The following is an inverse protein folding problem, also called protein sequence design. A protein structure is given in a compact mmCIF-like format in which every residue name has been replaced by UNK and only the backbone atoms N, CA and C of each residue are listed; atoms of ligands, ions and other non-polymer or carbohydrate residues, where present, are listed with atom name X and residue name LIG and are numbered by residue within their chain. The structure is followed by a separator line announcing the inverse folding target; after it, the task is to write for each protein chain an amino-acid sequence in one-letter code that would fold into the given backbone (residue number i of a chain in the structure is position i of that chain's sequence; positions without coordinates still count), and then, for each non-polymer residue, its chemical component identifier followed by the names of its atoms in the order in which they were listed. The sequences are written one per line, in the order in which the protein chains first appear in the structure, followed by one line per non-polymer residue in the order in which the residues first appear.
data_IF_469025129958
#
_entry.id   IF_469025129958
#
_cell.length_a   1.000
_cell.length_b   1.000
_cell.length_c   1.000
_cell.angle_alpha   90.00
_cell.angle_beta   90.00
_cell.angle_gamma   90.00
#
_symmetry.space_group_name_H-M   'P 1'
#
loop_
_entity.id
_entity.type
_entity.pdbx_description
1 polymer ?
#
# COMPACT_ATOMS: atom_id res chain seq x y z
N UNK A 1 -3.64 -6.71 -15.29
CA UNK A 1 -4.14 -5.63 -14.61
C UNK A 1 -3.68 -4.91 -12.99
N UNK A 2 -3.13 -4.13 -12.57
CA UNK A 2 -2.37 -4.58 -11.26
C UNK A 2 -3.01 -3.45 -10.51
N UNK A 3 -3.87 -3.69 -9.14
CA UNK A 3 -4.22 -2.91 -8.12
C UNK A 3 -3.44 -3.38 -7.30
N UNK A 4 -4.21 -1.90 -5.95
CA UNK A 4 -3.73 -2.11 -4.43
C UNK A 4 -4.65 -2.81 -3.86
N UNK A 5 -4.38 -3.19 -2.31
CA UNK A 5 -4.98 -3.83 -1.68
C UNK A 5 -6.14 -2.41 -0.73
N UNK A 6 -6.01 -1.33 -1.20
CA UNK A 6 -6.94 -0.59 -0.82
C UNK A 6 -8.49 -0.47 -0.35
N UNK A 7 -8.52 -1.92 -1.65
CA UNK A 7 -9.75 -2.29 -1.36
C UNK A 7 -9.84 -3.42 -1.44
N UNK A 8 -10.54 -4.76 -0.75
CA UNK A 8 -10.43 -5.91 -0.80
C UNK A 8 -10.68 -6.52 -2.25
N UNK A 9 -9.40 -7.10 -2.35
CA UNK A 9 -9.63 -8.03 -4.18
C UNK A 9 -9.20 -9.53 -4.11
N UNK A 10 -8.70 -10.14 -2.67
CA UNK A 10 -8.49 -11.51 -2.59
C UNK A 10 -9.71 -12.53 -3.75
N UNK A 11 -10.55 -12.41 -3.62
CA UNK A 11 -11.73 -13.13 -3.81
C UNK A 11 -12.00 -12.73 -5.40
N UNK A 12 -11.42 -11.40 -6.09
CA UNK A 12 -11.04 -11.43 -7.53
C UNK A 12 -9.85 -11.87 -7.80
N UNK A 13 -8.80 -11.52 -7.28
CA UNK A 13 -7.27 -12.56 -7.49
C UNK A 13 -6.96 -13.68 -7.56
N UNK A 14 -7.89 -14.29 -6.91
CA UNK A 14 -8.27 -15.98 -6.96
C UNK A 14 -9.09 -16.19 -8.63
N UNK A 15 -9.84 -15.69 -8.77
CA UNK A 15 -10.72 -15.81 -9.96
C UNK A 15 -10.08 -15.49 -11.04
N UNK A 16 -9.44 -14.33 -11.39
CA UNK A 16 -8.50 -13.88 -12.34
C UNK A 16 -6.91 -14.05 -12.48
N UNK A 17 -6.25 -14.70 -13.28
CA UNK A 17 -5.01 -15.32 -12.94
C UNK A 17 -4.24 -14.30 -13.28
N UNK A 18 -5.21 -12.98 -14.05
CA UNK A 18 -4.27 -11.83 -14.72
C UNK A 18 -3.89 -10.18 -13.93
N UNK A 19 -4.97 -10.87 -11.99
CA UNK A 19 -5.28 -9.61 -11.90
C UNK A 19 -4.00 -9.90 -10.37
N UNK A 20 -2.85 -8.07 -10.14
CA UNK A 20 -2.26 -8.70 -9.66
C UNK A 20 -2.44 -7.68 -8.15
N UNK A 21 -2.54 -7.95 -7.31
CA UNK A 21 -2.67 -7.21 -5.86
C UNK A 21 -1.58 -6.57 -5.15
N UNK A 22 -0.84 -5.44 -5.32
CA UNK A 22 0.43 -4.79 -4.26
C UNK A 22 -0.32 -4.53 -2.79
N UNK A 23 0.51 -5.03 -1.88
CA UNK A 23 0.45 -4.94 -0.86
C UNK A 23 0.83 -3.73 -0.61
N UNK A 24 -0.20 -2.18 0.48
CA UNK A 24 0.48 -0.85 0.64
C UNK A 24 -0.11 -0.30 2.20
N UNK A 25 -0.23 -2.01 2.88
CA UNK A 25 0.29 -1.86 4.18
C UNK A 25 1.58 -0.89 4.96
N UNK A 26 2.87 -1.18 4.34
CA UNK A 26 3.53 -1.18 5.00
C UNK A 26 3.71 0.54 4.71
N UNK A 27 3.41 0.99 3.76
CA UNK A 27 3.43 2.32 3.23
C UNK A 27 2.28 3.72 4.16
N UNK A 28 1.38 2.69 4.24
CA UNK A 28 0.31 3.81 5.26
C UNK A 28 0.91 3.37 7.04
N UNK A 29 1.59 2.22 7.37
CA UNK A 29 1.98 2.04 8.59
C UNK A 29 2.75 3.51 8.72
N UNK A 30 3.81 3.00 7.72
CA UNK A 30 4.81 4.51 7.84
C UNK A 30 4.09 6.31 8.13
N UNK A 31 3.17 5.78 7.06
CA UNK A 31 2.15 7.39 7.07
C UNK A 31 1.80 7.57 8.46
N UNK A 32 1.07 6.81 9.19
CA UNK A 32 0.75 6.86 9.94
C UNK A 32 1.86 6.94 11.57
N UNK A 33 2.65 6.26 10.92
CA UNK A 33 3.62 6.19 12.57
C UNK A 33 4.22 8.18 12.15
N UNK A 34 4.67 8.62 10.82
CA UNK A 34 4.85 9.80 10.86
C UNK A 34 4.20 10.67 11.19
N UNK A 35 2.90 10.80 11.13
CA UNK A 35 2.23 11.76 11.12
C UNK A 35 1.97 12.02 13.11
N UNK A 36 1.81 10.60 13.58
CA UNK A 36 2.06 10.78 15.10
C UNK A 36 3.49 11.26 15.59
N UNK A 37 4.45 11.18 15.35
CA UNK A 37 5.49 12.08 15.19
C UNK A 37 6.08 13.04 15.11
N UNK A 38 5.10 13.82 14.16
CA UNK A 38 5.24 15.22 13.31
C UNK A 38 6.44 15.50 11.96
N UNK A 39 6.52 13.80 11.43
CA UNK A 39 7.34 14.05 10.44
C UNK A 39 6.94 14.47 9.36
N UNK A 40 7.73 14.78 8.30
CA UNK A 40 6.84 14.92 6.80
C UNK A 40 6.56 13.78 6.50
N UNK A 41 5.58 13.73 5.37
CA UNK A 41 5.06 12.81 4.54
C UNK A 41 5.99 12.87 3.07
N UNK A 42 6.66 13.65 2.87
CA UNK A 42 7.15 13.89 1.67
C UNK A 42 8.19 12.97 1.61
N UNK A 43 8.41 12.08 2.49
CA UNK A 43 9.76 11.28 2.29
C UNK A 43 9.14 10.13 1.78
N UNK A 44 7.87 9.84 1.70
CA UNK A 44 6.85 8.88 1.15
C UNK A 44 6.87 8.52 -0.44
N UNK A 45 7.12 9.65 -0.72
CA UNK A 45 6.96 9.95 -2.27
C UNK A 45 7.93 9.56 -3.05
N UNK A 46 9.40 9.07 -2.51
CA UNK A 46 10.74 9.18 -2.58
C UNK A 46 11.37 7.19 -2.28
N UNK A 47 11.02 7.38 -1.20
CA UNK A 47 11.46 6.15 -0.39
C UNK A 47 10.24 5.46 0.10
N UNK A 48 9.63 3.99 -0.61
CA UNK A 48 8.94 3.50 -0.37
C UNK A 48 9.38 2.56 0.66
N UNK A 49 8.40 2.04 2.02
CA UNK A 49 8.68 1.15 2.89
C UNK A 49 8.44 -0.34 2.39
N UNK A 50 9.58 -1.03 2.37
CA UNK A 50 9.45 -2.78 2.33
C UNK A 50 8.83 -3.44 3.17
#
# INVERSE_FOLDING_TARGET
VIVTNSVPQIDRAKKYSKLCVVDISPLLTEAIRRIHFGESLSFLGKNVPL
#
